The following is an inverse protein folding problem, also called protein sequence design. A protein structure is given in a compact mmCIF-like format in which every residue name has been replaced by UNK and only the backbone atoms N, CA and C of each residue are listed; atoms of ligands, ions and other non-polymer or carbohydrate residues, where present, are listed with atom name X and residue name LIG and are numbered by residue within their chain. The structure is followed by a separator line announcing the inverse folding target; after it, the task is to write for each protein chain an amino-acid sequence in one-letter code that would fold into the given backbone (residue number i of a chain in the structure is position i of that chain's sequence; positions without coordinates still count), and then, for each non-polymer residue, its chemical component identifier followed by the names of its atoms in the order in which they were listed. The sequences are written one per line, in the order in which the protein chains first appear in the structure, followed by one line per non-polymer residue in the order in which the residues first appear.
data_IF_847698448590
#
_entry.id   IF_847698448590
#
_cell.length_a   1.000
_cell.length_b   1.000
_cell.length_c   1.000
_cell.angle_alpha   90.00
_cell.angle_beta   90.00
_cell.angle_gamma   90.00
#
_symmetry.space_group_name_H-M   'P 1'
#
loop_
_entity.id
_entity.type
_entity.pdbx_description
1 polymer ?
#
# COMPACT_ATOMS: atom_id res chain seq x y z
N UNK A 1 18.50 2.43 -4.83
CA UNK A 1 17.51 2.88 -3.49
C UNK A 1 16.57 2.43 -4.61
N UNK A 2 15.90 1.19 -4.32
CA UNK A 2 14.26 0.92 -5.24
C UNK A 2 13.32 1.84 -4.42
N UNK A 3 13.13 2.39 -5.66
CA UNK A 3 11.93 3.21 -5.52
C UNK A 3 10.41 2.08 -5.24
N UNK A 4 10.44 1.83 -4.23
CA UNK A 4 9.12 0.86 -4.11
C UNK A 4 8.10 1.79 -4.36
N UNK A 5 8.07 0.89 -5.77
CA UNK A 5 6.20 1.77 -6.20
C UNK A 5 5.23 1.37 -5.29
N UNK A 6 5.05 2.26 -4.11
CA UNK A 6 4.24 2.60 -3.08
C UNK A 6 2.63 2.43 -3.71
N UNK A 7 2.20 1.75 -4.11
CA UNK A 7 0.73 1.82 -4.46
C UNK A 7 -0.22 2.22 -3.53
N UNK A 8 0.35 1.98 -2.21
CA UNK A 8 -0.12 2.16 -1.08
C UNK A 8 -0.33 4.06 -0.51
N UNK A 9 -1.48 3.97 -0.59
CA UNK A 9 -1.59 5.63 -0.58
C UNK A 9 -1.64 6.86 1.08
N UNK A 10 -1.80 5.87 2.01
CA UNK A 10 -1.70 5.51 2.58
C UNK A 10 -0.83 5.70 4.12
N UNK A 11 -0.47 6.57 4.42
CA UNK A 11 1.23 7.43 4.85
C UNK A 11 1.43 7.56 6.75
N UNK A 12 -0.07 7.49 7.13
CA UNK A 12 -0.14 7.88 8.64
C UNK A 12 0.13 6.28 9.46
N UNK A 13 0.99 7.43 10.46
CA UNK A 13 1.66 6.40 11.37
C UNK A 13 1.70 6.57 12.94
N UNK A 14 0.73 6.63 13.02
CA UNK A 14 0.07 6.54 14.71
C UNK A 14 0.87 5.67 15.62
N UNK A 15 1.60 6.60 16.47
CA UNK A 15 2.26 5.56 17.40
C UNK A 15 3.85 5.05 17.08
N UNK A 16 3.73 5.79 15.59
CA UNK A 16 5.24 5.45 14.83
C UNK A 16 5.06 4.15 13.91
N UNK A 17 3.79 3.41 14.21
CA UNK A 17 3.68 2.38 13.24
C UNK A 17 3.19 2.61 11.53
N UNK A 18 4.19 2.50 11.07
CA UNK A 18 3.74 2.32 9.58
C UNK A 18 2.97 1.15 8.87
N UNK A 19 2.28 1.21 8.11
CA UNK A 19 2.18 0.06 7.20
C UNK A 19 2.86 -0.72 6.20
N UNK A 20 2.79 -2.02 6.18
CA UNK A 20 3.66 -2.60 5.74
C UNK A 20 3.74 -1.70 3.70
N UNK A 21 4.71 -1.90 3.30
CA UNK A 21 4.80 -1.79 1.55
C UNK A 21 3.85 -2.59 0.70
N UNK A 22 3.13 -2.51 0.14
CA UNK A 22 2.39 -3.51 -1.01
C UNK A 22 3.93 -3.43 -2.31
N UNK A 23 4.52 -4.53 -1.91
CA UNK A 23 5.48 -4.60 -3.15
C UNK A 23 5.21 -5.85 -4.41
N UNK A 24 5.40 -5.71 -5.86
CA UNK A 24 5.34 -6.53 -6.76
C UNK A 24 6.06 -8.14 -6.48
N UNK A 25 5.49 -8.83 -6.81
CA UNK A 25 6.00 -10.42 -6.68
C UNK A 25 7.00 -10.79 -8.14
N UNK A 26 6.89 -10.33 -8.96
CA UNK A 26 6.93 -10.68 -10.35
C UNK A 26 6.42 -11.92 -11.15
N UNK A 27 5.37 -12.50 -10.25
CA UNK A 27 4.82 -13.71 -10.04
C UNK A 27 3.23 -12.93 -10.81
N UNK A 28 2.77 -13.40 -12.20
CA UNK A 28 1.73 -12.97 -12.90
C UNK A 28 0.34 -13.44 -12.05
N UNK A 29 0.36 -14.79 -10.82
CA UNK A 29 -0.31 -15.27 -10.60
C UNK A 29 -0.85 -14.64 -9.32
N UNK A 30 0.47 -14.31 -8.47
CA UNK A 30 0.24 -13.50 -7.28
C UNK A 30 0.87 -12.12 -7.21
N UNK A 31 0.99 -11.09 -7.88
CA UNK A 31 1.40 -10.00 -8.48
C UNK A 31 1.57 -8.85 -7.19
N UNK A 32 1.01 -9.46 -5.91
CA UNK A 32 1.23 -8.05 -4.89
C UNK A 32 1.55 -9.10 -3.58
N UNK A 33 3.06 -8.16 -2.71
CA UNK A 33 3.45 -8.89 -1.63
C UNK A 33 3.38 -7.56 -0.57
N UNK A 34 2.92 -8.56 0.42
CA UNK A 34 2.75 -7.37 1.72
C UNK A 34 3.67 -8.11 3.23
N UNK A 35 4.15 -7.85 3.41
CA UNK A 35 5.07 -8.66 5.06
C UNK A 35 5.71 -10.19 4.54
N UNK A 36 5.62 -10.05 3.48
CA UNK A 36 6.30 -12.07 3.20
C UNK A 36 4.57 -12.61 2.58
N UNK A 37 3.40 -11.85 2.58
CA UNK A 37 2.22 -13.03 2.05
C UNK A 37 2.09 -12.74 0.75
N UNK A 38 1.46 -13.79 0.41
CA UNK A 38 1.25 -12.90 -1.48
C UNK A 38 0.21 -13.03 -1.88
N UNK A 39 -0.69 -12.38 -2.42
CA UNK A 39 -2.28 -11.65 -3.05
C UNK A 39 -2.32 -11.66 -4.70
N UNK A 40 -3.49 -12.37 -4.95
CA UNK A 40 -4.16 -12.28 -6.56
C UNK A 40 -4.37 -11.01 -6.50
N UNK A 41 -4.84 -9.94 -5.97
CA UNK A 41 -5.59 -9.09 -6.08
C UNK A 41 -4.94 -7.62 -4.98
N UNK A 42 -5.32 -6.29 -5.08
CA UNK A 42 -4.67 -5.40 -4.35
C UNK A 42 -5.17 -5.15 -3.28
N UNK A 43 -7.03 -5.30 -3.55
CA UNK A 43 -7.65 -4.91 -1.94
C UNK A 43 -7.33 -5.86 -1.04
N UNK A 44 -7.23 -7.15 -1.21
CA UNK A 44 -6.60 -8.43 -0.37
C UNK A 44 -4.90 -7.24 0.58
N UNK A 45 -4.55 -7.43 -0.70
CA UNK A 45 -3.10 -7.30 0.04
C UNK A 45 -3.43 -5.43 0.47
N UNK A 46 -3.89 -4.32 0.01
CA UNK A 46 -4.26 -2.98 0.69
C UNK A 46 -4.94 -3.45 2.16
N UNK A 47 -5.80 -4.85 2.29
CA UNK A 47 -6.18 -4.88 3.90
C UNK A 47 -5.70 -5.42 4.51
N UNK A 48 -4.21 -6.29 4.30
CA UNK A 48 -3.26 -7.07 4.47
C UNK A 48 -2.56 -6.23 5.72
N UNK A 49 -1.88 -5.41 4.54
CA UNK A 49 -1.04 -3.70 4.97
C UNK A 49 -1.83 -2.92 6.06
N UNK A 50 -2.94 -2.60 5.93
CA UNK A 50 -3.60 -1.95 7.37
C UNK A 50 -3.73 -2.50 8.38
N UNK A 51 -4.30 -3.79 8.46
CA UNK A 51 -4.08 -4.78 9.16
C UNK A 51 -2.81 -5.33 10.20
N UNK A 52 -2.05 -5.62 9.69
CA UNK A 52 0.04 -5.33 9.90
C UNK A 52 -0.02 -3.96 10.80
N UNK A 53 -0.20 -3.25 10.41
CA UNK A 53 -0.15 -1.45 10.53
C UNK A 53 -0.66 -1.53 11.81
N UNK A 54 -1.94 -1.95 12.00
CA UNK A 54 -3.11 -1.71 13.60
C UNK A 54 -2.10 -2.88 14.71
N UNK A 55 -1.73 -4.10 13.99
CA UNK A 55 -1.53 -4.70 14.79
C UNK A 55 0.17 -4.16 15.48
N UNK A 56 0.72 -3.68 14.71
CA UNK A 56 1.89 -3.25 15.02
C UNK A 56 1.65 -1.59 15.98
N UNK A 57 0.93 -1.31 15.50
CA UNK A 57 0.03 0.02 16.30
C UNK A 57 -0.48 -0.73 17.85
N UNK A 58 -1.09 -1.65 17.72
CA UNK A 58 -1.66 -1.94 18.83
C UNK A 58 -0.56 -2.34 19.60
N UNK A 59 0.15 -2.92 19.57
CA UNK A 59 1.52 -3.80 20.17
C UNK A 59 2.41 -2.49 20.95
N UNK A 60 2.13 -1.19 20.52
CA UNK A 60 2.91 -0.01 21.21
C UNK A 60 1.72 0.66 22.05
N UNK A 61 0.66 0.53 21.71
CA UNK A 61 -0.58 0.99 22.67
C UNK A 61 -0.47 0.06 23.85
N UNK A 62 -0.11 -0.97 23.92
CA UNK A 62 -0.37 -1.76 24.65
C UNK A 62 1.00 -2.15 25.38
N UNK A 63 2.31 -1.69 25.47
CA UNK A 63 3.50 -1.45 25.66
C UNK A 63 3.51 -0.33 26.65
N UNK A 64 3.48 -0.78 28.43
CA UNK A 64 3.32 0.05 29.27
C UNK A 64 4.70 1.01 29.18
N UNK A 65 5.67 1.08 28.32
CA UNK A 65 6.47 2.68 28.51
C UNK A 65 6.57 3.50 27.48
N UNK A 66 5.59 2.35 26.01
CA UNK A 66 5.56 3.20 24.61
C UNK A 66 4.29 3.85 24.45
N UNK A 67 2.90 3.39 25.04
CA UNK A 67 2.05 3.72 25.06
C UNK A 67 1.82 5.04 25.17
N UNK A 68 2.09 5.77 25.66
CA UNK A 68 2.48 7.39 25.74
C UNK A 68 0.48 7.89 25.39
N UNK A 69 -0.05 7.05 26.46
CA UNK A 69 -1.62 7.27 26.31
C UNK A 69 -2.37 6.60 25.06
N UNK A 70 -1.82 6.58 24.41
CA UNK A 70 -2.47 5.77 22.75
C UNK A 70 -2.68 4.63 23.20
N UNK A 71 -3.89 4.51 22.63
CA UNK A 71 -5.38 3.40 22.75
C UNK A 71 -5.13 2.36 21.78
N UNK A 72 -5.58 1.04 22.09
CA UNK A 72 -6.03 0.24 20.85
C UNK A 72 -6.97 0.52 19.98
N UNK A 73 -8.12 1.31 20.44
CA UNK A 73 -8.96 2.06 19.67
C UNK A 73 -8.92 3.01 18.82
N UNK A 74 -7.33 3.44 19.14
CA UNK A 74 -7.29 5.00 17.99
C UNK A 74 -6.10 4.40 16.57
N UNK A 75 -5.46 2.56 17.32
CA UNK A 75 -4.88 2.43 16.01
C UNK A 75 -6.44 1.10 15.46
N UNK A 76 -7.62 1.25 15.69
CA UNK A 76 -8.60 0.72 14.90
C UNK A 76 -9.27 1.69 14.10
N UNK A 77 -9.07 2.91 14.61
CA UNK A 77 -9.46 4.33 13.95
C UNK A 77 -8.38 4.73 12.60
N UNK A 78 -7.61 4.34 13.03
CA UNK A 78 -6.05 4.88 11.85
C UNK A 78 -6.49 3.63 10.91
N UNK A 79 -6.70 1.94 10.96
CA UNK A 79 -7.20 0.69 9.87
C UNK A 79 -7.82 1.26 9.30
N UNK A 80 -9.33 1.81 9.93
CA UNK A 80 -10.36 2.08 9.00
C UNK A 80 -10.10 3.02 7.83
N UNK A 81 -9.02 4.45 8.50
CA UNK A 81 -9.31 5.55 7.51
C UNK A 81 -7.66 5.13 6.35
N UNK A 82 -6.85 4.00 6.78
CA UNK A 82 -6.32 3.49 5.83
C UNK A 82 -7.04 2.49 4.90
N UNK A 83 -8.02 1.54 4.94
CA UNK A 83 -9.08 0.85 4.31
C UNK A 83 -9.69 1.99 3.25
N UNK A 84 -10.09 3.19 4.22
CA UNK A 84 -10.69 3.79 3.31
C UNK A 84 -10.12 4.60 2.48
N UNK A 85 -8.60 5.01 2.53
CA UNK A 85 -8.17 5.51 1.70
C UNK A 85 -7.50 4.51 0.56
N UNK A 86 -7.20 3.18 0.90
CA UNK A 86 -7.12 2.02 0.15
C UNK A 86 -8.36 2.06 -0.69
N UNK A 87 -9.19 2.05 -0.89
CA UNK A 87 -10.85 1.96 -1.65
C UNK A 87 -10.81 3.20 -2.57
N UNK A 88 -10.13 3.89 -2.26
CA UNK A 88 -9.90 5.43 -3.13
C UNK A 88 -8.66 5.20 -3.90
N UNK A 89 -8.00 4.36 -4.33
CA UNK A 89 -6.73 4.08 -4.68
C UNK A 89 -6.87 4.25 -5.88
N UNK A 90 -6.12 5.54 -7.06
CA UNK A 90 -6.48 4.95 -8.46
C UNK A 90 -5.33 3.93 -9.42
N UNK A 91 -4.57 3.63 -8.39
CA UNK A 91 -3.77 2.69 -8.80
C UNK A 91 -3.49 1.56 -8.29
N UNK A 92 -3.94 0.46 -8.84
CA UNK A 92 -4.73 -0.76 -7.98
C UNK A 92 -3.56 -1.86 -8.58
N UNK A 93 -2.93 -1.89 -9.33
CA UNK A 93 -1.96 -2.68 -10.10
C UNK A 93 -0.57 -2.36 -10.84
N UNK A 94 0.84 -3.39 -10.49
CA UNK A 94 2.09 -2.63 -10.98
C UNK A 94 1.64 -2.76 -12.30
N UNK A 95 1.39 -1.83 -13.21
CA UNK A 95 1.57 -2.28 -14.92
C UNK A 95 3.17 -2.75 -15.04
N UNK A 96 2.51 -3.68 -16.19
CA UNK A 96 3.91 -4.33 -17.07
C UNK A 96 4.70 -3.34 -17.61
N UNK A 97 5.65 -2.49 -16.60
CA UNK A 97 6.80 -1.90 -17.15
C UNK A 97 8.44 -1.97 -15.93
N UNK A 98 8.43 -3.23 -15.86
CA UNK A 98 9.86 -3.66 -15.29
C UNK A 98 10.43 -2.91 -16.37
N UNK A 99 11.15 -1.42 -16.77
CA UNK A 99 12.07 -1.21 -17.00
C UNK A 99 11.92 0.62 -17.19
N UNK A 100 12.24 1.14 -16.83
CA UNK A 100 12.14 2.57 -16.73
C UNK A 100 10.79 3.40 -16.83
N UNK A 101 10.91 4.51 -16.23
CA UNK A 101 10.12 5.68 -16.47
C UNK A 101 8.66 5.46 -15.89
N UNK A 102 7.97 5.95 -14.55
CA UNK A 102 6.78 5.94 -13.64
C UNK A 102 5.84 6.82 -15.29
N UNK A 103 4.95 5.99 -16.11
CA UNK A 103 3.75 6.28 -16.77
C UNK A 103 3.05 6.51 -15.76
N UNK A 104 2.90 7.80 -15.46
CA UNK A 104 1.41 8.79 -15.17
C UNK A 104 0.54 8.20 -16.18
N UNK A 105 -0.48 7.17 -15.93
CA UNK A 105 -1.48 6.54 -16.62
C UNK A 105 -2.40 7.98 -16.74
N UNK A 106 -2.64 8.95 -17.23
CA UNK A 106 -3.21 9.75 -17.40
C UNK A 106 -4.32 9.38 -18.57
N UNK A 107 -5.48 8.92 -17.96
CA UNK A 107 -6.67 8.65 -18.89
C UNK A 107 -7.12 9.89 -20.08
N UNK A 108 -6.16 10.32 -21.03
CA UNK A 108 -6.95 11.04 -21.92
C UNK A 108 -7.03 9.94 -23.42
N UNK A 109 -7.52 9.68 -24.13
CA UNK A 109 -7.53 9.38 -25.77
C UNK A 109 -6.54 10.36 -26.34
N UNK A 110 -5.33 9.89 -26.34
CA UNK A 110 -4.32 10.37 -27.74
C UNK A 110 -3.08 9.76 -27.87
N UNK A 111 -4.00 8.62 -28.43
CA UNK A 111 -1.98 7.17 -29.12
C UNK A 111 -2.88 8.00 -30.56
N UNK A 112 -2.13 9.27 -31.18
CA UNK A 112 -1.80 9.69 -32.67
C UNK A 112 -0.22 10.34 -32.39
N UNK A 113 0.70 9.65 -31.91
CA UNK A 113 1.99 10.16 -32.63
C UNK A 113 2.83 8.97 -33.23
N UNK A 114 2.70 8.89 -34.36
CA UNK A 114 3.07 9.06 -35.28
C UNK A 114 4.45 8.15 -35.40
N UNK A 115 4.64 6.75 -35.60
CA UNK A 115 5.84 6.20 -35.98
C UNK A 115 5.70 5.48 -37.50
N UNK A 116 5.55 5.78 -38.76
CA UNK A 116 5.72 5.19 -40.00
C UNK A 116 6.76 6.17 -40.87
N UNK A 117 7.44 5.90 -41.97
CA UNK A 117 9.00 5.17 -41.78
C UNK A 117 10.10 5.75 -41.80
#
# INVERSE_FOLDING_TARGET
MEVDIQIQTFTDALGGAAAEPITNTDDPDRPFQVGGDTFTDFKSAASRSCDDQKNACAKIANDNDQSNGLKVSDCDKQRDTCKSAQDKATVTSFGSSASGQAQVVTSDDEFTYFCDP
#
